data_IF_495990160048
#
_entry.id   IF_495990160048
#
_cell.length_a   1.000
_cell.length_b   1.000
_cell.length_c   1.000
_cell.angle_alpha   90.00
_cell.angle_beta   90.00
_cell.angle_gamma   90.00
#
_symmetry.space_group_name_H-M   'P 1'
#
loop_
_entity.id
_entity.type
_entity.pdbx_description
1 polymer ?
#
# COMPACT_ATOMS: atom_id res chain seq x y z
N UNK A 1 43.55 37.25 -35.55
CA UNK A 1 43.70 36.49 -34.16
C UNK A 1 42.43 35.62 -33.81
N UNK A 2 43.01 34.50 -34.27
CA UNK A 2 41.32 33.69 -34.49
C UNK A 2 40.96 33.06 -33.08
N UNK A 3 39.56 33.08 -33.01
CA UNK A 3 38.94 32.63 -31.29
C UNK A 3 39.35 30.92 -31.38
N UNK A 4 40.21 30.52 -30.03
CA UNK A 4 40.72 29.60 -29.88
C UNK A 4 39.47 28.95 -28.38
N UNK A 5 39.09 29.98 -28.05
CA UNK A 5 38.28 30.18 -26.86
C UNK A 5 36.78 28.56 -26.53
N UNK A 6 36.59 28.36 -27.48
CA UNK A 6 35.44 27.74 -27.32
C UNK A 6 35.68 26.30 -26.85
N UNK A 7 37.21 25.78 -27.76
CA UNK A 7 37.31 24.57 -27.10
C UNK A 7 37.74 23.86 -25.82
N UNK A 8 38.38 24.84 -24.97
CA UNK A 8 38.68 24.49 -23.43
C UNK A 8 37.59 24.41 -22.90
N UNK A 9 36.48 25.23 -22.97
CA UNK A 9 35.38 25.30 -22.47
C UNK A 9 34.39 23.78 -22.23
N UNK A 10 34.38 23.39 -23.45
CA UNK A 10 33.91 22.23 -24.01
C UNK A 10 34.21 21.06 -23.38
N UNK A 11 35.63 20.83 -23.57
CA UNK A 11 36.76 19.99 -23.08
C UNK A 11 36.26 20.44 -21.22
N UNK A 12 36.23 21.16 -20.38
CA UNK A 12 36.32 21.21 -19.03
C UNK A 12 34.71 20.77 -18.77
N UNK A 13 33.70 20.97 -19.71
CA UNK A 13 32.41 20.56 -18.85
C UNK A 13 32.35 18.43 -19.14
N UNK A 14 33.32 18.22 -20.82
CA UNK A 14 33.12 16.72 -20.63
C UNK A 14 34.00 16.08 -19.58
N UNK A 15 34.84 16.28 -19.32
CA UNK A 15 35.49 16.32 -17.61
C UNK A 15 34.86 15.65 -16.89
N UNK A 16 34.17 17.00 -16.48
CA UNK A 16 33.33 17.25 -15.26
C UNK A 16 32.13 16.81 -15.29
N UNK A 17 32.07 15.75 -16.05
CA UNK A 17 30.97 15.07 -16.75
C UNK A 17 30.66 13.49 -16.82
N UNK A 18 32.02 13.67 -16.76
CA UNK A 18 33.26 12.32 -17.02
C UNK A 18 33.50 12.20 -15.53
N UNK A 19 33.83 12.88 -14.41
CA UNK A 19 34.32 12.66 -13.50
C UNK A 19 32.95 12.47 -12.34
N UNK A 20 31.52 13.34 -12.88
CA UNK A 20 30.45 12.79 -12.09
C UNK A 20 29.95 11.75 -12.67
N UNK A 21 29.86 11.30 -13.86
CA UNK A 21 29.34 9.85 -14.06
C UNK A 21 30.63 8.51 -13.15
N UNK A 22 31.26 9.00 -13.01
CA UNK A 22 32.65 7.90 -12.41
C UNK A 22 32.65 8.00 -11.04
N UNK A 23 32.40 8.95 -10.16
CA UNK A 23 31.91 9.41 -8.82
C UNK A 23 30.44 8.95 -8.76
N UNK A 24 30.20 8.65 -9.04
CA UNK A 24 28.34 7.89 -9.12
C UNK A 24 27.75 8.85 -8.70
N UNK A 25 27.84 10.36 -8.47
CA UNK A 25 26.67 11.31 -8.66
C UNK A 25 25.42 11.22 -9.01
N UNK A 26 25.86 10.67 -10.62
CA UNK A 26 24.14 11.02 -11.88
C UNK A 26 23.58 9.61 -11.30
N UNK A 27 24.08 8.64 -10.53
CA UNK A 27 23.75 7.41 -10.37
C UNK A 27 22.47 7.39 -9.44
N UNK A 28 22.65 8.12 -8.55
CA UNK A 28 21.74 7.94 -7.03
C UNK A 28 20.53 8.30 -7.38
N UNK A 29 19.95 8.72 -8.19
CA UNK A 29 18.24 8.42 -8.30
C UNK A 29 17.97 7.64 -9.18
N UNK A 30 17.64 6.48 -7.68
CA UNK A 30 16.41 5.37 -8.01
C UNK A 30 16.91 4.30 -7.37
N UNK A 31 18.54 4.17 -6.26
CA UNK A 31 18.49 3.20 -5.54
C UNK A 31 17.13 3.92 -4.48
N UNK A 32 15.83 4.17 -4.45
CA UNK A 32 15.39 3.68 -2.95
C UNK A 32 16.38 3.04 -2.26
N UNK A 33 17.03 4.00 -1.51
CA UNK A 33 17.71 3.22 -0.22
C UNK A 33 16.40 2.20 0.49
N UNK A 34 16.83 0.62 0.34
CA UNK A 34 15.62 -0.46 1.07
C UNK A 34 15.78 0.28 2.83
N UNK A 35 15.70 1.25 2.96
CA UNK A 35 15.67 2.16 4.22
C UNK A 35 14.31 2.24 4.26
N UNK A 36 13.49 1.26 4.83
CA UNK A 36 12.19 1.51 5.43
C UNK A 36 10.87 0.21 4.64
N UNK A 37 11.74 -1.11 4.95
CA UNK A 37 10.76 -2.39 4.90
C UNK A 37 11.06 -2.54 6.40
N UNK A 38 10.29 -2.03 7.04
CA UNK A 38 9.94 -2.21 8.35
C UNK A 38 9.58 -3.90 8.45
N UNK A 39 10.64 -5.04 8.59
CA UNK A 39 10.13 -5.76 9.02
C UNK A 39 8.82 -5.86 9.71
N UNK A 40 7.46 -6.16 9.22
CA UNK A 40 6.14 -6.53 10.00
C UNK A 40 6.60 -7.23 10.87
N UNK A 41 6.28 -6.89 11.90
CA UNK A 41 6.69 -7.84 13.17
C UNK A 41 5.07 -7.86 14.53
N UNK A 42 4.70 -9.06 13.86
CA UNK A 42 3.83 -9.58 14.32
C UNK A 42 3.06 -9.79 15.85
N UNK A 43 4.10 -9.40 16.69
CA UNK A 43 4.25 -9.34 18.13
C UNK A 43 3.59 -7.76 18.47
N UNK A 44 4.01 -6.94 17.70
CA UNK A 44 3.89 -5.46 17.64
C UNK A 44 2.57 -5.06 17.53
N UNK A 45 1.83 -5.88 16.59
CA UNK A 45 0.42 -5.50 15.93
C UNK A 45 -0.52 -5.56 16.22
N UNK A 46 -1.66 -4.79 16.31
CA UNK A 46 -3.04 -5.23 16.45
C UNK A 46 -3.60 -5.36 15.63
N UNK A 47 -4.73 -6.15 15.90
CA UNK A 47 -5.56 -6.69 14.75
C UNK A 47 -6.51 -5.62 14.76
N UNK A 48 -7.11 -5.38 13.78
CA UNK A 48 -7.81 -4.44 13.47
C UNK A 48 -9.33 -5.43 12.34
N UNK A 49 -10.00 -5.54 12.78
CA UNK A 49 -11.63 -6.35 12.22
C UNK A 49 -12.34 -4.92 11.26
N UNK A 50 -12.57 -4.79 10.21
CA UNK A 50 -13.84 -3.64 9.52
C UNK A 50 -14.78 -4.64 8.91
N UNK A 51 -16.28 -4.25 9.06
CA UNK A 51 -17.13 -4.85 8.38
C UNK A 51 -18.13 -5.67 9.06
N UNK A 52 -19.23 -6.34 9.10
CA UNK A 52 -19.73 -6.65 7.63
C UNK A 52 -19.99 -5.52 6.44
N UNK A 53 -18.86 -4.91 5.44
CA UNK A 53 -19.49 -4.58 4.32
C UNK A 53 -19.94 -4.87 3.17
N UNK A 54 -20.84 -5.14 2.60
CA UNK A 54 -21.63 -5.24 1.45
C UNK A 54 -21.27 -3.86 -0.07
N UNK A 55 -21.28 -4.60 -0.86
CA UNK A 55 -20.79 -3.79 -2.38
C UNK A 55 -21.35 -4.47 -3.33
N UNK A 56 -21.57 -4.07 -4.48
CA UNK A 56 -21.58 -4.48 -5.84
C UNK A 56 -20.02 -5.34 -6.39
N UNK A 57 -19.89 -6.11 -7.23
CA UNK A 57 -18.94 -6.73 -7.88
C UNK A 57 -19.36 -5.97 -9.07
N UNK A 58 -17.77 -5.96 -10.33
CA UNK A 58 -17.93 -5.40 -11.23
C UNK A 58 -19.22 -6.14 -12.00
N UNK A 59 -19.58 -4.82 -12.99
CA UNK A 59 -20.88 -5.34 -13.67
C UNK A 59 -22.08 -5.00 -12.62
N UNK A 60 -22.34 -5.38 -11.47
CA UNK A 60 -23.48 -4.76 -10.46
C UNK A 60 -24.14 -5.91 -10.65
N UNK A 61 -24.10 -7.30 -10.96
CA UNK A 61 -24.96 -8.38 -11.08
C UNK A 61 -25.12 -8.86 -10.15
N UNK A 62 -23.25 -9.15 -9.51
CA UNK A 62 -23.30 -10.07 -7.89
C UNK A 62 -23.23 -8.89 -7.00
N UNK A 63 -23.53 -9.49 -5.85
CA UNK A 63 -23.17 -8.42 -4.58
C UNK A 63 -22.14 -9.47 -3.70
N UNK A 64 -20.88 -8.51 -2.79
CA UNK A 64 -20.06 -9.24 -2.30
C UNK A 64 -20.88 -8.77 -0.89
N UNK A 65 -20.50 -9.73 0.64
CA UNK A 65 -20.68 -9.42 1.86
C UNK A 65 -19.53 -9.84 2.08
N UNK A 66 -18.44 -9.09 2.60
CA UNK A 66 -17.24 -9.65 3.49
C UNK A 66 -16.89 -9.00 4.70
N UNK A 67 -16.20 -9.31 5.37
CA UNK A 67 -15.23 -8.59 6.81
C UNK A 67 -13.75 -8.62 6.61
N UNK A 68 -12.85 -7.88 6.87
CA UNK A 68 -11.72 -7.59 6.54
C UNK A 68 -11.16 -7.82 7.68
N UNK A 69 -10.06 -8.92 8.11
CA UNK A 69 -9.49 -8.61 9.53
C UNK A 69 -7.71 -8.26 8.94
N UNK A 70 -7.15 -7.78 9.45
CA UNK A 70 -5.36 -7.68 9.17
C UNK A 70 -5.18 -6.72 10.24
N UNK A 71 -3.65 -7.21 10.57
CA UNK A 71 -2.92 -6.77 11.85
C UNK A 71 -2.17 -5.68 11.08
N UNK A 72 -2.03 -4.20 11.67
CA UNK A 72 -1.56 -3.18 11.99
C UNK A 72 -0.26 -3.02 13.16
N UNK A 73 0.88 -2.58 12.51
CA UNK A 73 1.85 -2.16 13.98
C UNK A 73 0.79 -0.80 14.88
N UNK A 74 1.23 -0.62 15.84
CA UNK A 74 0.68 -0.15 16.85
C UNK A 74 0.94 1.68 16.86
N UNK A 75 2.38 1.60 16.58
CA UNK A 75 2.37 3.43 16.02
C UNK A 75 1.74 3.47 14.66
N UNK A 76 2.41 2.54 13.77
CA UNK A 76 1.47 3.18 12.01
C UNK A 76 -0.24 3.41 12.60
N UNK A 77 -0.64 2.74 13.29
CA UNK A 77 -2.29 3.02 14.00
C UNK A 77 -2.21 4.41 14.26
N UNK A 78 -2.01 4.40 15.72
CA UNK A 78 -1.65 6.23 15.74
C UNK A 78 -1.37 7.06 15.21
N UNK A 79 -0.72 6.79 13.75
CA UNK A 79 -0.49 7.77 13.12
C UNK A 79 -1.25 8.14 12.29
N UNK A 80 -1.68 7.04 12.00
CA UNK A 80 -3.30 7.34 10.65
C UNK A 80 -4.47 7.85 11.67
N UNK A 81 -3.71 7.90 13.21
CA UNK A 81 -4.64 8.93 13.59
C UNK A 81 -6.38 7.72 13.98
N UNK A 82 -5.47 6.64 14.09
CA UNK A 82 -6.22 5.17 14.85
C UNK A 82 -6.08 5.43 16.46
N UNK A 83 -6.75 4.57 17.36
CA UNK A 83 -6.24 3.86 18.52
C UNK A 83 -6.31 2.45 18.58
N UNK A 84 -5.76 1.51 19.55
CA UNK A 84 -6.02 0.19 19.73
C UNK A 84 -7.00 -0.31 20.31
N UNK A 85 -7.91 -0.89 19.11
CA UNK A 85 -9.66 -1.61 19.78
C UNK A 85 -9.49 -1.62 20.99
N UNK A 86 -10.35 -1.50 21.53
CA UNK A 86 -10.57 -2.30 23.21
C UNK A 86 -10.86 -3.59 22.72
N UNK A 87 -10.98 -4.46 24.13
CA UNK A 87 -11.72 -5.79 23.91
C UNK A 87 -12.65 -6.00 23.00
N UNK A 88 -13.00 -6.73 22.33
CA UNK A 88 -14.43 -7.20 21.60
C UNK A 88 -14.63 -5.88 20.56
N UNK A 89 -14.18 -4.66 20.69
CA UNK A 89 -14.29 -3.46 19.57
C UNK A 89 -13.68 -4.06 18.50
N UNK A 90 -14.94 -3.61 17.04
CA UNK A 90 -14.26 -3.28 15.80
C UNK A 90 -14.06 -2.17 15.40
N UNK A 91 -13.23 -2.01 14.38
CA UNK A 91 -12.45 -0.66 13.47
C UNK A 91 -11.04 -0.06 14.00
N UNK A 92 -10.48 0.82 13.58
CA UNK A 92 -8.88 1.15 13.74
C UNK A 92 -9.64 1.88 15.29
N UNK A 93 -10.39 2.43 15.77
CA UNK A 93 -11.08 3.75 16.99
C UNK A 93 -11.16 4.72 16.47
N UNK A 94 -10.88 4.65 15.35
CA UNK A 94 -11.07 6.39 14.39
C UNK A 94 -12.29 5.91 13.13
N UNK A 95 -13.37 6.81 13.21
CA UNK A 95 -14.58 6.82 12.60
C UNK A 95 -14.05 7.27 11.21
N UNK A 96 -12.94 8.41 10.66
CA UNK A 96 -12.50 8.95 10.22
C UNK A 96 -11.83 7.77 9.15
N UNK A 97 -10.86 6.78 9.96
CA UNK A 97 -9.78 6.14 8.95
C UNK A 97 -10.79 4.71 8.75
N UNK A 98 -11.98 4.27 9.82
CA UNK A 98 -12.73 3.22 9.64
C UNK A 98 -13.35 3.60 7.53
N UNK A 99 -13.80 4.55 8.45
CA UNK A 99 -14.76 5.15 6.70
C UNK A 99 -13.52 4.68 5.80
N UNK A 100 -12.86 5.20 5.38
CA UNK A 100 -11.52 5.50 4.41
C UNK A 100 -11.40 3.74 4.22
N UNK A 101 -11.01 3.26 5.14
CA UNK A 101 -10.97 1.89 4.62
C UNK A 101 -12.07 0.87 4.42
N UNK A 102 -13.08 1.56 4.52
CA UNK A 102 -14.72 0.85 3.97
C UNK A 102 -14.99 1.17 3.09
N UNK A 103 -14.93 2.60 2.56
CA UNK A 103 -14.52 3.15 1.14
C UNK A 103 -13.53 2.20 -0.01
N UNK A 104 -12.15 2.47 0.19
CA UNK A 104 -11.19 1.41 0.04
C UNK A 104 -11.66 0.07 -0.68
N UNK A 105 -12.84 -0.57 0.66
CA UNK A 105 -12.96 -1.66 0.08
C UNK A 105 -14.30 -2.20 -0.71
N UNK A 106 -14.81 -0.67 -0.66
CA UNK A 106 -15.93 -1.18 -1.47
C UNK A 106 -15.53 -0.93 -3.36
N UNK A 107 -14.76 -0.02 -3.25
CA UNK A 107 -14.05 0.67 -4.49
C UNK A 107 -13.43 -0.86 -5.04
N UNK A 108 -12.46 -1.15 -4.66
CA UNK A 108 -12.08 -2.58 -4.74
C UNK A 108 -13.38 -3.52 -5.67
N UNK A 109 -14.15 -3.65 -4.77
CA UNK A 109 -15.12 -4.80 -4.48
C UNK A 109 -16.05 -4.55 -5.83
N UNK A 110 -15.92 -3.07 -6.35
CA UNK A 110 -16.79 -2.51 -7.62
C UNK A 110 -15.84 -2.64 -8.78
N UNK A 111 -14.91 -3.14 -8.80
CA UNK A 111 -13.89 -3.21 -10.00
C UNK A 111 -13.19 -4.70 -9.64
N UNK A 112 -13.93 -5.47 -8.84
CA UNK A 112 -13.43 -7.07 -8.60
C UNK A 112 -14.54 -7.91 -9.59
N UNK A 113 -14.05 -8.69 -10.68
CA UNK A 113 -14.76 -9.72 -11.45
C UNK A 113 -15.43 -10.45 -10.31
N UNK A 114 -16.62 -11.15 -10.21
CA UNK A 114 -16.90 -12.46 -9.79
C UNK A 114 -16.01 -13.54 -10.03
N UNK A 115 -15.94 -13.78 -11.39
CA UNK A 115 -15.34 -14.39 -11.61
C UNK A 115 -13.96 -15.24 -11.09
N UNK A 116 -13.18 -14.23 -10.96
CA UNK A 116 -11.73 -13.72 -10.01
C UNK A 116 -12.47 -14.47 -8.95
N UNK A 117 -13.29 -14.38 -8.04
CA UNK A 117 -13.50 -14.73 -6.70
C UNK A 117 -14.18 -16.01 -6.40
N UNK A 118 -14.27 -16.88 -7.45
CA UNK A 118 -14.63 -18.15 -7.71
C UNK A 118 -13.53 -19.46 -7.23
N UNK A 119 -12.74 -18.33 -7.80
CA UNK A 119 -10.81 -19.51 -7.92
C UNK A 119 -10.07 -19.10 -6.29
N UNK A 120 -9.50 -20.21 -5.96
CA UNK A 120 -8.48 -20.02 -4.85
C UNK A 120 -6.77 -19.30 -4.94
N UNK A 121 -6.82 -19.23 -6.76
CA UNK A 121 -5.97 -18.13 -6.73
C UNK A 121 -6.56 -16.53 -7.19
N UNK A 122 -7.77 -16.43 -7.53
CA UNK A 122 -8.37 -15.34 -7.61
C UNK A 122 -8.68 -14.54 -5.99
N UNK A 123 -9.16 -15.82 -5.02
CA UNK A 123 -9.27 -15.23 -4.12
C UNK A 123 -7.72 -15.09 -3.39
N UNK A 124 -6.59 -15.21 -3.62
CA UNK A 124 -5.65 -14.90 -2.92
C UNK A 124 -4.97 -13.30 -3.67
N UNK A 125 -5.12 -13.38 -4.71
CA UNK A 125 -5.09 -11.56 -5.40
C UNK A 125 -6.03 -10.67 -4.68
N UNK A 126 -7.19 -11.22 -4.75
CA UNK A 126 -7.96 -10.24 -4.24
C UNK A 126 -7.74 -10.02 -2.66
N UNK A 127 -7.25 -10.68 -2.06
CA UNK A 127 -6.79 -10.39 -0.29
C UNK A 127 -5.63 -9.33 -0.54
N UNK A 128 -4.77 -9.89 -1.87
CA UNK A 128 -3.35 -9.03 -2.27
C UNK A 128 -3.37 -7.86 -2.44
N UNK A 129 -4.43 -7.39 -2.92
CA UNK A 129 -5.37 -5.87 -3.69
C UNK A 129 -5.97 -5.15 -2.32
N UNK A 130 -6.66 -5.95 -1.18
CA UNK A 130 -7.31 -5.68 -0.42
C UNK A 130 -6.13 -4.56 0.35
N UNK A 131 -4.86 -5.68 0.97
CA UNK A 131 -3.92 -5.47 1.41
C UNK A 131 -3.26 -4.33 1.14
N UNK A 132 -3.40 -3.91 -0.30
CA UNK A 132 -2.47 -2.70 -0.79
C UNK A 132 -3.61 -1.46 -0.79
N UNK A 133 -4.40 -1.65 -0.99
CA UNK A 133 -5.46 -0.61 -0.69
C UNK A 133 -5.79 -0.35 0.91
N UNK A 134 -5.64 -0.85 1.51
CA UNK A 134 -5.80 -0.57 3.03
C UNK A 134 -3.95 -0.05 3.48
N UNK A 135 -3.25 -0.08 3.02
CA UNK A 135 -1.96 0.21 3.41
C UNK A 135 -1.81 1.17 2.74
N UNK A 136 -2.45 1.96 2.11
CA UNK A 136 -2.39 3.04 1.61
C UNK A 136 -2.40 4.31 2.42
N UNK A 137 -3.28 3.62 3.62
CA UNK A 137 -3.84 4.96 4.80
C UNK A 137 -2.63 4.79 6.19
N UNK A 138 -1.72 3.94 5.61
CA UNK A 138 -0.80 3.57 6.78
C UNK A 138 0.55 3.09 6.45
N UNK A 139 2.06 3.53 7.52
CA UNK A 139 3.18 3.64 7.28
C UNK A 139 3.64 2.79 6.04
N UNK A 140 4.77 2.50 5.39
CA UNK A 140 5.12 1.14 4.52
C UNK A 140 4.95 0.72 4.92
N UNK A 141 4.85 -1.02 5.07
CA UNK A 141 5.25 -2.14 5.76
C UNK A 141 4.90 -2.26 6.65
N UNK A 142 3.83 -1.48 7.42
CA UNK A 142 2.84 -1.73 8.56
C UNK A 142 1.81 -2.47 8.47
N UNK A 143 1.44 -2.91 7.69
CA UNK A 143 0.20 -3.42 7.45
C UNK A 143 0.53 -5.03 7.01
N UNK A 144 0.16 -5.91 8.09
CA UNK A 144 0.40 -7.98 7.61
C UNK A 144 -0.47 -8.22 6.59
N UNK A 145 -0.83 -9.53 6.74
CA UNK A 145 -1.71 -10.05 5.55
C UNK A 145 -2.55 -9.82 5.34
N UNK A 146 -3.64 -9.65 4.85
CA UNK A 146 -4.90 -9.17 5.03
C UNK A 146 -5.73 -11.01 5.04
N UNK A 147 -6.38 -10.75 5.84
CA UNK A 147 -7.73 -12.31 6.11
C UNK A 147 -9.45 -11.28 5.79
N UNK A 148 -10.07 -12.57 5.20
CA UNK A 148 -11.14 -12.13 5.07
C UNK A 148 -12.18 -13.67 6.16
N UNK A 149 -12.74 -13.00 7.19
CA UNK A 149 -12.82 -13.99 8.04
C UNK A 149 -14.43 -14.73 7.48
N UNK A 150 -15.26 -14.00 7.36
CA UNK A 150 -16.44 -13.84 6.07
C UNK A 150 -16.41 -13.15 4.48
N UNK A 151 -16.94 -13.91 3.86
CA UNK A 151 -16.77 -13.33 2.21
C UNK A 151 -17.98 -14.43 1.62
N UNK A 152 -18.82 -13.97 2.03
CA UNK A 152 -20.46 -13.98 1.09
C UNK A 152 -20.07 -13.33 -0.05
N UNK A 153 -20.73 -14.39 -1.64
CA UNK A 153 -20.99 -13.58 -2.63
C UNK A 153 -22.28 -14.39 -3.33
N UNK A 154 -23.12 -13.25 -3.60
CA UNK A 154 -24.81 -13.74 -4.14
C UNK A 154 -24.56 -12.92 -5.98
#
# INVERSE_FOLDING_TARGET
MKRLLPLGAALLIMLALALAWHSGLIGAHARGTAAGRSDFVLQKAVWITEGPTTSNLEGSVHYISLTVSFPVMAAALTQAGGSPPGVGSTGTGSTALDSQIETAVTDLCRTTPYAMLQTPSGLRRFRRELRRAIAAYFLPGSVGPVETPSLVTQ
#
